data_IF_302959572484
#
_entry.id   IF_302959572484
#
_cell.length_a   1.000
_cell.length_b   1.000
_cell.length_c   1.000
_cell.angle_alpha   90.00
_cell.angle_beta   90.00
_cell.angle_gamma   90.00
#
_symmetry.space_group_name_H-M   'P 1'
#
loop_
_entity.id
_entity.type
_entity.pdbx_description
1 polymer ?
#
# COMPACT_ATOMS: atom_id res chain seq x y z
N UNK A 1 4.16 -11.67 -12.97
CA UNK A 1 4.16 -11.84 -11.50
C UNK A 1 3.00 -13.00 -10.52
N UNK A 2 3.51 -14.28 -11.12
CA UNK A 2 2.62 -15.28 -10.46
C UNK A 2 2.79 -15.91 -9.11
N UNK A 3 2.89 -14.86 -8.34
CA UNK A 3 2.87 -15.50 -7.06
C UNK A 3 2.94 -14.39 -6.14
N UNK A 4 2.69 -14.35 -4.68
CA UNK A 4 2.35 -13.58 -3.77
C UNK A 4 3.95 -12.98 -3.32
N UNK A 5 4.89 -13.97 -3.05
CA UNK A 5 6.38 -12.82 -2.80
C UNK A 5 7.02 -12.32 -3.92
N UNK A 6 6.47 -12.52 -5.28
CA UNK A 6 6.81 -11.63 -6.00
C UNK A 6 6.18 -10.54 -5.87
N UNK A 7 5.40 -10.75 -6.27
CA UNK A 7 4.46 -9.49 -6.20
C UNK A 7 4.86 -8.57 -4.50
N UNK A 8 5.07 -9.00 -3.62
CA UNK A 8 5.71 -8.22 -2.40
C UNK A 8 6.92 -7.58 -2.99
N UNK A 9 7.76 -8.54 -3.30
CA UNK A 9 9.15 -8.06 -3.63
C UNK A 9 9.04 -6.86 -5.04
N UNK A 10 8.24 -7.41 -5.42
CA UNK A 10 7.95 -6.07 -6.62
C UNK A 10 7.86 -4.99 -6.18
N UNK A 11 6.71 -4.83 -4.94
CA UNK A 11 6.10 -3.90 -4.69
C UNK A 11 6.77 -3.11 -3.44
N UNK A 12 8.16 -3.19 -2.90
CA UNK A 12 8.89 -2.61 -2.43
C UNK A 12 9.51 -2.20 -3.09
N UNK A 13 10.44 -2.65 -4.85
CA UNK A 13 10.89 -1.93 -5.34
C UNK A 13 10.10 -1.06 -6.16
N UNK A 14 8.99 -0.87 -6.26
CA UNK A 14 8.46 0.34 -7.18
C UNK A 14 8.37 1.70 -5.71
N UNK A 15 7.95 1.26 -4.19
CA UNK A 15 7.75 1.87 -3.37
C UNK A 15 9.00 2.76 -2.58
N UNK A 16 9.83 2.08 -2.94
CA UNK A 16 11.50 2.16 -2.48
C UNK A 16 11.61 3.53 -3.89
N UNK A 17 11.42 2.80 -4.63
CA UNK A 17 12.05 3.91 -5.80
C UNK A 17 11.11 4.87 -6.06
N UNK A 18 9.77 5.18 -5.37
CA UNK A 18 9.05 6.45 -5.49
C UNK A 18 9.62 7.48 -4.22
N UNK A 19 8.78 6.51 -2.92
CA UNK A 19 8.83 7.26 -1.70
C UNK A 19 10.48 6.93 -0.86
N UNK A 20 11.62 6.42 -1.09
CA UNK A 20 12.91 6.21 -0.71
C UNK A 20 12.68 4.67 0.15
N UNK A 21 13.71 4.20 1.06
CA UNK A 21 13.89 2.95 1.30
C UNK A 21 13.71 3.28 2.50
N UNK A 22 13.64 4.04 3.28
CA UNK A 22 13.57 4.33 4.93
C UNK A 22 11.57 4.08 4.67
N UNK A 23 10.89 5.37 4.19
CA UNK A 23 9.50 4.76 3.99
C UNK A 23 8.99 3.30 3.72
N UNK A 24 9.54 3.15 2.61
CA UNK A 24 9.14 1.35 2.14
C UNK A 24 9.56 0.80 2.92
N UNK A 25 10.57 0.81 3.74
CA UNK A 25 10.58 -0.30 5.27
C UNK A 25 9.81 -0.18 6.41
N UNK A 26 9.50 1.20 6.25
CA UNK A 26 8.52 1.80 8.08
C UNK A 26 7.35 1.25 7.75
N UNK A 27 6.47 0.99 6.58
CA UNK A 27 5.16 0.65 5.79
C UNK A 27 5.00 -1.24 6.07
N UNK A 28 6.06 -1.78 6.50
CA UNK A 28 6.46 -3.17 6.84
C UNK A 28 5.33 -3.90 7.88
N UNK A 29 4.90 -5.11 7.63
CA UNK A 29 4.59 -5.78 6.53
C UNK A 29 3.36 -5.54 5.55
N UNK A 30 3.61 -5.46 4.66
CA UNK A 30 2.73 -4.73 3.51
C UNK A 30 1.45 -6.29 3.21
N UNK A 31 0.40 -5.47 3.96
CA UNK A 31 -1.23 -5.85 3.08
C UNK A 31 -0.77 -6.97 1.44
N UNK A 32 -1.25 -7.82 1.22
CA UNK A 32 -1.72 -8.20 -0.04
C UNK A 32 -2.68 -8.81 -0.36
N UNK A 33 -3.77 -9.03 -1.30
CA UNK A 33 -5.10 -9.17 -1.93
C UNK A 33 -4.72 -9.57 -3.39
N UNK A 34 -4.98 -11.06 -3.59
CA UNK A 34 -5.41 -11.22 -4.99
C UNK A 34 -6.92 -10.74 -5.75
N UNK A 35 -6.23 -9.47 -6.48
CA UNK A 35 -7.21 -9.73 -7.02
C UNK A 35 -7.78 -9.73 -8.72
N UNK A 36 -8.25 -11.27 -8.78
CA UNK A 36 -7.55 -11.36 -10.50
C UNK A 36 -6.99 -11.22 -11.35
N UNK A 37 -6.76 -10.61 -12.21
CA UNK A 37 -5.73 -9.89 -12.80
C UNK A 37 -4.30 -8.94 -12.55
N UNK A 38 -4.68 -8.56 -11.18
CA UNK A 38 -3.61 -7.92 -10.15
C UNK A 38 -3.21 -8.06 -9.04
N UNK A 39 -2.32 -7.78 -8.75
CA UNK A 39 -2.33 -7.70 -7.56
C UNK A 39 -2.30 -6.75 -6.83
N UNK A 40 -3.49 -6.49 -5.52
CA UNK A 40 -3.20 -5.37 -4.64
C UNK A 40 -2.47 -5.37 -3.20
N UNK A 41 -1.57 -4.30 -3.43
CA UNK A 41 -0.84 -4.18 -1.82
C UNK A 41 -0.76 -3.00 -1.35
N UNK A 42 -0.82 -2.81 -0.08
CA UNK A 42 -1.11 -1.87 0.84
C UNK A 42 -0.42 -2.00 1.77
N UNK A 43 0.32 -0.99 1.97
CA UNK A 43 1.25 -0.30 3.41
C UNK A 43 0.53 -0.36 4.83
N UNK A 44 1.29 -1.06 5.44
CA UNK A 44 1.10 -0.90 7.00
C UNK A 44 0.19 0.16 7.75
N UNK A 45 -0.62 0.28 7.57
CA UNK A 45 -1.84 1.35 8.25
C UNK A 45 -0.95 2.40 9.22
N UNK A 46 -0.60 3.27 9.52
CA UNK A 46 -0.25 3.95 10.43
C UNK A 46 -0.87 4.35 11.35
N UNK A 47 -0.57 3.93 12.70
CA UNK A 47 -1.15 4.15 13.98
C UNK A 47 -1.43 6.03 14.61
N UNK A 48 -0.82 6.63 13.90
CA UNK A 48 -1.06 7.72 14.22
C UNK A 48 -1.25 8.96 13.07
N UNK A 49 -1.63 9.98 12.88
CA UNK A 49 -1.76 10.93 11.39
C UNK A 49 -0.58 10.47 10.73
N UNK A 50 -0.82 9.77 9.73
CA UNK A 50 0.30 9.48 8.12
C UNK A 50 -0.50 9.20 7.21
N UNK A 51 0.64 8.66 6.10
CA UNK A 51 0.17 8.34 4.76
C UNK A 51 0.41 7.09 4.53
N UNK A 52 -0.77 6.58 4.22
CA UNK A 52 -0.59 5.05 3.48
C UNK A 52 -0.33 4.72 1.93
N UNK A 53 0.27 3.27 1.76
CA UNK A 53 0.07 3.70 -0.20
C UNK A 53 -0.87 2.44 -0.35
N UNK A 54 -1.40 2.25 -1.43
CA UNK A 54 -1.84 1.54 -2.12
C UNK A 54 -1.08 1.07 -3.20
N UNK A 55 -0.78 0.00 -4.06
CA UNK A 55 -0.30 -0.45 -5.24
C UNK A 55 -0.83 -1.27 -5.87
N UNK A 56 -1.28 -1.39 -7.18
CA UNK A 56 -1.88 -2.27 -8.13
C UNK A 56 -0.73 -2.82 -9.23
N UNK A 57 -0.49 -4.27 -8.96
CA UNK A 57 0.23 -4.88 -10.09
C UNK A 57 -0.33 -5.37 -10.81
N UNK A 58 0.02 -5.59 -12.36
CA UNK A 58 -0.71 -6.54 -13.15
C UNK A 58 -0.06 -8.02 -13.32
N UNK A 59 -0.65 -8.91 -13.18
CA UNK A 59 0.50 -10.22 -13.00
C UNK A 59 0.83 -10.65 -14.47
N UNK A 60 0.04 -10.02 -15.40
CA UNK A 60 0.62 -10.29 -16.75
C UNK A 60 2.53 -10.14 -17.08
N UNK A 61 2.52 -8.76 -16.76
CA UNK A 61 4.07 -8.41 -16.92
C UNK A 61 4.22 -7.73 -15.72
N UNK A 62 3.97 -7.61 -14.61
CA UNK A 62 4.32 -6.37 -13.14
C UNK A 62 4.50 -4.85 -13.24
N UNK A 63 3.42 -4.39 -14.54
CA UNK A 63 3.10 -3.13 -14.79
C UNK A 63 2.17 -2.86 -13.23
N UNK A 64 3.16 -1.73 -12.68
CA UNK A 64 2.27 -0.73 -11.30
C UNK A 64 0.98 0.26 -12.85
N UNK A 65 -0.25 -0.50 -12.13
CA UNK A 65 -1.38 -0.10 -13.12
C UNK A 65 -1.66 1.17 -12.49
N UNK A 66 -1.53 1.28 -10.73
CA UNK A 66 -1.91 2.51 -9.97
C UNK A 66 -0.80 2.26 -8.44
N UNK A 67 -0.77 3.49 -8.43
CA UNK A 67 0.05 4.00 -6.64
C UNK A 67 -0.92 4.89 -6.36
N UNK A 68 -1.49 4.55 -5.45
CA UNK A 68 -2.62 5.80 -4.41
C UNK A 68 -1.98 6.14 -3.29
N UNK A 69 -1.56 7.06 -2.84
CA UNK A 69 -1.29 7.73 -1.40
C UNK A 69 -2.63 8.54 -0.67
N UNK A 70 -2.93 7.64 1.01
CA UNK A 70 -3.63 8.33 0.96
C UNK A 70 -3.10 8.99 2.39
N UNK A 71 -3.32 10.22 2.43
CA UNK A 71 -3.55 10.65 4.20
C UNK A 71 -4.66 9.87 5.08
N UNK A 72 -4.28 9.43 6.37
CA UNK A 72 -4.54 8.86 7.26
C UNK A 72 -4.89 9.64 8.53
N UNK A 73 -6.04 10.25 8.99
CA UNK A 73 -6.31 10.39 10.37
C UNK A 73 -6.56 9.32 11.48
N UNK A 74 -5.80 8.99 11.57
CA UNK A 74 -6.23 8.05 13.20
C UNK A 74 -6.23 8.86 14.39
N UNK A 75 -7.72 9.42 14.65
CA UNK A 75 -8.15 10.05 15.69
C UNK A 75 -8.29 8.69 16.91
N UNK A 76 -7.69 9.10 17.92
CA UNK A 76 -7.61 8.56 19.20
C UNK A 76 -8.58 8.33 20.00
N UNK A 77 -9.57 8.65 19.54
CA UNK A 77 -11.03 9.02 20.28
C UNK A 77 -11.72 8.05 19.76
N UNK A 78 -11.95 6.83 20.40
CA UNK A 78 -12.86 5.68 20.51
C UNK A 78 -14.33 6.22 20.31
N UNK A 79 -14.69 6.76 19.77
CA UNK A 79 -16.58 7.15 19.37
C UNK A 79 -16.67 8.63 18.30
N UNK A 80 -15.76 8.86 17.56
CA UNK A 80 -15.95 9.84 16.01
C UNK A 80 -15.84 8.82 14.97
N UNK A 81 -17.22 8.30 14.26
CA UNK A 81 -16.96 7.84 13.22
C UNK A 81 -16.29 8.73 11.82
N UNK A 82 -15.35 8.31 11.01
CA UNK A 82 -14.39 9.52 10.38
C UNK A 82 -15.15 9.51 9.11
N UNK A 83 -15.50 10.33 9.13
CA UNK A 83 -16.46 12.01 7.97
C UNK A 83 -15.38 11.34 6.69
N UNK A 84 -15.75 10.58 5.63
CA UNK A 84 -14.85 10.74 4.48
C UNK A 84 -15.34 12.37 3.48
N UNK A 85 -13.70 12.79 3.82
CA UNK A 85 -14.36 14.09 2.80
C UNK A 85 -13.57 13.72 1.36
N UNK A 86 -14.53 13.89 0.38
CA UNK A 86 -14.62 13.83 -1.03
C UNK A 86 -13.68 14.39 -1.81
#
# INVERSE_FOLDING_TARGET
VNSREMALELSYVYIKYIYGKEKAEFQKPYSITDDNNCWKIEGKQPKTLGGNFTILIAKKDGQALDVIHKIIHCSDDSNILPWCVS
#
